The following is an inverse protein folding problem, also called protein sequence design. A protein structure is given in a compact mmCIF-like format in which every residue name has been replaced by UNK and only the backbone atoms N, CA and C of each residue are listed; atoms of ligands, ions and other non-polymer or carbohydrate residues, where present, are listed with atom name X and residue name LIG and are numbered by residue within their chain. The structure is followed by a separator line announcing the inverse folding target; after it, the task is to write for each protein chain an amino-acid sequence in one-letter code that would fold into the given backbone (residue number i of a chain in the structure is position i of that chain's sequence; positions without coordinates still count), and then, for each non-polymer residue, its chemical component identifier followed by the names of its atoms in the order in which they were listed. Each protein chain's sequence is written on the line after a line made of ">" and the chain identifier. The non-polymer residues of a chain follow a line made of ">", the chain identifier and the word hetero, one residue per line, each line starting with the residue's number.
data_IF_497112209824
#
_entry.id   IF_497112209824
#
_cell.length_a   1.000
_cell.length_b   1.000
_cell.length_c   1.000
_cell.angle_alpha   90.00
_cell.angle_beta   90.00
_cell.angle_gamma   90.00
#
_symmetry.space_group_name_H-M   'P 1'
#
loop_
_entity.id
_entity.type
_entity.pdbx_description
1 polymer ?
#
# COMPACT_ATOMS: atom_id res chain seq x y z
N UNK A 1 -2.74 -6.13 -1.63
CA UNK A 1 -3.74 -5.68 -0.75
C UNK A 1 -4.53 -6.39 0.10
N UNK A 2 -4.25 -5.36 1.31
CA UNK A 2 -4.84 -6.18 2.61
C UNK A 2 -6.20 -5.67 3.19
N UNK A 3 -7.55 -6.48 3.98
CA UNK A 3 -8.12 -6.30 4.19
C UNK A 3 -8.48 -6.09 5.13
N UNK A 4 -8.87 -4.27 5.97
CA UNK A 4 -8.56 -4.17 6.96
C UNK A 4 -9.42 -5.20 8.24
N UNK A 5 -9.66 -4.99 9.02
CA UNK A 5 -10.30 -5.68 10.55
C UNK A 5 -12.02 -4.79 10.64
N UNK A 6 -11.57 -3.93 10.56
CA UNK A 6 -12.22 -2.73 11.11
C UNK A 6 -13.26 -1.55 10.60
N UNK A 7 -14.19 -0.98 10.40
CA UNK A 7 -14.77 -0.30 9.48
C UNK A 7 -15.02 -0.61 9.19
N UNK A 8 -15.43 -0.15 7.68
CA UNK A 8 -16.42 -0.90 6.17
C UNK A 8 -15.14 -1.86 5.94
N UNK A 9 -13.99 -2.77 6.43
CA UNK A 9 -13.52 -3.48 6.09
C UNK A 9 -12.52 -2.81 4.59
N UNK A 10 -12.49 -2.17 4.53
CA UNK A 10 -11.94 -1.78 3.22
C UNK A 10 -10.71 -2.54 2.51
N UNK A 11 -10.06 -2.32 1.45
CA UNK A 11 -8.84 -2.71 1.30
C UNK A 11 -8.05 -1.98 0.90
N UNK A 12 -6.84 -1.99 1.23
CA UNK A 12 -5.65 -1.30 0.59
C UNK A 12 -4.45 -1.90 0.16
N UNK A 13 -3.42 -1.02 -0.25
CA UNK A 13 -2.07 -1.88 0.35
C UNK A 13 -1.56 -1.26 1.63
N UNK A 14 -0.15 -1.81 2.14
CA UNK A 14 -0.06 -1.55 3.29
C UNK A 14 0.04 -0.27 3.51
N UNK A 15 -0.32 0.53 4.87
CA UNK A 15 0.04 2.34 5.56
C UNK A 15 -0.64 1.74 6.94
N UNK A 16 0.32 2.88 7.47
CA UNK A 16 -0.24 3.03 8.90
C UNK A 16 -0.07 5.01 8.73
N UNK A 17 0.41 4.87 10.15
CA UNK A 17 0.44 6.71 10.73
C UNK A 17 2.01 6.81 10.47
N UNK A 18 2.45 7.90 10.66
CA UNK A 18 3.48 8.43 10.61
C UNK A 18 3.83 8.53 12.11
N UNK A 19 4.82 8.05 12.38
CA UNK A 19 5.18 7.89 14.27
C UNK A 19 6.35 8.60 14.63
N UNK A 20 6.44 9.58 15.57
CA UNK A 20 7.21 10.79 16.05
C UNK A 20 8.65 10.84 15.63
N UNK A 21 9.21 11.70 14.67
CA UNK A 21 10.64 10.78 14.26
C UNK A 21 10.76 10.38 13.01
N UNK A 22 9.24 9.58 12.30
CA UNK A 22 9.67 9.05 11.17
C UNK A 22 9.42 10.11 9.91
N UNK A 23 10.14 10.07 8.80
CA UNK A 23 9.45 10.66 7.49
C UNK A 23 8.88 9.20 6.45
N UNK A 24 8.36 9.81 5.91
CA UNK A 24 6.99 8.81 5.20
C UNK A 24 7.18 7.88 4.08
N UNK A 25 8.72 7.61 3.87
CA UNK A 25 9.51 6.63 3.57
C UNK A 25 9.50 5.46 4.57
N UNK A 26 10.25 5.44 5.76
CA UNK A 26 10.81 4.98 6.63
C UNK A 26 8.92 4.33 7.41
N UNK A 27 8.25 5.38 7.52
CA UNK A 27 6.89 4.91 7.91
C UNK A 27 6.43 3.27 7.21
N UNK A 28 6.10 4.15 5.97
CA UNK A 28 5.74 3.13 4.98
C UNK A 28 6.52 1.60 4.87
N UNK A 29 8.07 1.98 4.58
CA UNK A 29 8.66 0.72 5.25
C UNK A 29 8.33 -0.38 6.47
N UNK A 30 7.76 0.63 7.45
CA UNK A 30 7.61 -0.27 9.14
C UNK A 30 6.88 -0.52 8.81
N UNK A 31 5.39 -0.03 8.07
CA UNK A 31 3.99 -0.09 8.23
C UNK A 31 3.76 -1.53 7.18
N UNK A 32 4.67 -1.31 5.87
CA UNK A 32 5.09 -2.79 5.39
C UNK A 32 4.90 -4.02 6.13
N UNK A 33 6.20 -3.70 6.99
CA UNK A 33 6.96 -5.42 7.67
C UNK A 33 5.63 -5.68 9.10
N UNK A 34 4.95 -4.45 9.40
CA UNK A 34 4.11 -4.88 10.63
C UNK A 34 3.02 -5.42 9.72
N UNK A 35 2.34 -4.84 8.75
CA UNK A 35 0.57 -4.84 8.83
C UNK A 35 0.96 -6.04 7.43
N UNK A 36 2.37 -6.88 6.76
CA UNK A 36 2.39 -7.95 5.86
C UNK A 36 3.44 -8.52 6.15
N UNK A 37 4.22 -8.50 6.76
CA UNK A 37 5.14 -9.70 7.32
C UNK A 37 6.78 -9.25 6.40
N UNK A 38 6.53 -8.17 5.12
CA UNK A 38 7.50 -8.23 4.37
C UNK A 38 8.62 -6.68 4.95
N UNK A 39 9.11 -7.69 4.97
CA UNK A 39 11.10 -6.94 5.61
C UNK A 39 11.81 -6.24 4.61
N UNK A 40 12.62 -5.21 4.43
CA UNK A 40 13.63 -4.60 3.47
C UNK A 40 14.01 -5.45 2.58
N UNK A 41 14.60 -6.97 3.01
CA UNK A 41 15.47 -7.65 2.23
C UNK A 41 14.03 -8.58 1.33
N UNK A 42 12.75 -8.65 1.47
CA UNK A 42 11.94 -8.88 0.18
C UNK A 42 11.53 -8.63 -0.21
N UNK A 43 12.10 -6.90 -0.72
CA UNK A 43 11.53 -6.45 -1.56
C UNK A 43 12.72 -5.19 -2.29
N UNK A 44 12.29 -5.23 -3.15
CA UNK A 44 13.43 -3.55 -3.70
C UNK A 44 12.22 -2.56 -4.28
N UNK A 45 12.67 -1.34 -3.42
CA UNK A 45 11.49 -0.17 -4.16
C UNK A 45 12.60 0.78 -5.01
N UNK A 46 11.25 0.58 -5.77
CA UNK A 46 11.12 1.16 -7.42
C UNK A 46 11.87 2.93 -6.87
N UNK A 47 12.19 3.05 -7.61
CA UNK A 47 13.52 5.02 -7.01
C UNK A 47 12.48 5.48 -8.05
N UNK A 48 12.41 6.65 -7.49
CA UNK A 48 11.64 7.79 -7.57
C UNK A 48 9.99 7.88 -8.11
N UNK A 49 9.46 6.76 -7.54
CA UNK A 49 7.86 6.21 -7.53
C UNK A 49 7.42 7.37 -6.17
N UNK A 50 6.62 8.07 -6.16
CA UNK A 50 5.80 8.48 -4.85
C UNK A 50 4.76 8.39 -5.35
N UNK A 51 3.51 8.01 -4.92
CA UNK A 51 2.62 8.97 -5.04
C UNK A 51 1.32 9.48 -3.62
N UNK A 52 0.74 10.35 -3.95
CA UNK A 52 0.24 10.94 -2.81
C UNK A 52 -1.33 11.18 -2.91
N UNK A 53 -2.26 11.04 -1.98
CA UNK A 53 -3.48 10.70 -2.10
C UNK A 53 -3.73 11.61 -0.71
N UNK A 54 -4.64 12.57 -1.19
CA UNK A 54 -5.28 13.38 -0.62
C UNK A 54 -6.63 14.10 -0.34
N UNK A 55 -7.29 13.56 0.74
CA UNK A 55 -8.89 13.15 0.90
C UNK A 55 -9.77 13.71 2.24
N UNK A 56 -10.62 13.00 2.36
CA UNK A 56 -11.19 13.60 3.69
C UNK A 56 -11.80 12.19 4.35
N UNK A 57 -11.50 12.22 6.13
CA UNK A 57 -12.00 11.08 6.91
C UNK A 57 -12.68 11.88 7.19
N UNK A 58 -14.18 11.62 7.38
CA UNK A 58 -15.67 11.98 8.69
C UNK A 58 -14.89 13.68 8.73
N UNK A 59 -14.55 14.78 7.82
CA UNK A 59 -14.52 16.21 7.75
C UNK A 59 -12.83 16.39 7.90
N UNK A 60 -11.93 15.83 8.33
CA UNK A 60 -10.68 15.62 8.70
C UNK A 60 -9.82 15.26 7.46
N UNK A 61 -8.77 16.58 6.92
CA UNK A 61 -7.55 15.81 5.59
C UNK A 61 -6.44 14.57 6.36
N UNK A 62 -6.63 13.76 5.55
CA UNK A 62 -5.66 12.53 5.72
C UNK A 62 -4.94 12.87 4.09
N UNK A 63 -3.72 12.28 4.51
CA UNK A 63 -2.79 12.15 3.07
C UNK A 63 -1.79 11.39 3.19
N UNK A 64 -1.70 10.03 2.23
CA UNK A 64 -1.06 8.89 2.27
C UNK A 64 -0.35 9.26 1.04
N UNK A 65 1.08 8.64 1.69
CA UNK A 65 1.88 8.20 0.49
C UNK A 65 2.22 6.81 0.04
N UNK A 66 2.07 6.76 -0.96
CA UNK A 66 2.59 5.14 -1.57
C UNK A 66 3.58 5.41 -2.11
N UNK A 67 4.70 4.19 -1.73
CA UNK A 67 5.77 3.79 -2.67
C UNK A 67 5.41 2.75 -3.51
N UNK A 68 6.09 2.19 -4.70
CA UNK A 68 5.67 1.54 -5.45
C UNK A 68 7.26 0.39 -4.98
N UNK A 69 7.14 -1.08 -4.92
CA UNK A 69 7.73 -2.21 -4.58
C UNK A 69 7.74 -3.70 -4.78
N UNK A 70 8.57 -4.19 -5.86
CA UNK A 70 8.83 -5.16 -6.21
C UNK A 70 9.28 -6.14 -5.11
N UNK A 71 8.58 -7.69 -5.17
CA UNK A 71 9.28 -8.56 -4.20
C UNK A 71 10.53 -8.68 -5.31
N UNK A 72 11.05 -9.38 -4.56
CA UNK A 72 12.07 -10.61 -4.65
C UNK A 72 11.99 -11.85 -5.01
N UNK A 73 11.25 -12.19 -4.49
CA UNK A 73 10.49 -13.79 -4.27
C UNK A 73 9.00 -13.61 -4.32
N UNK A 74 8.13 -13.86 -5.68
CA UNK A 74 7.13 -13.84 -5.19
C UNK A 74 6.32 -15.09 -4.41
N UNK A 75 6.94 -15.48 -3.86
CA UNK A 75 6.69 -16.97 -2.83
C UNK A 75 6.91 -16.52 -1.31
N UNK A 76 7.18 -15.10 -1.31
CA UNK A 76 7.02 -14.45 0.21
C UNK A 76 6.05 -14.70 0.58
N UNK A 77 5.97 -15.18 1.88
CA UNK A 77 4.78 -15.45 2.54
C UNK A 77 4.49 -14.07 3.22
N UNK A 78 2.79 -13.87 2.97
CA UNK A 78 2.33 -12.62 3.73
C UNK A 78 1.81 -13.00 4.97
N UNK A 79 2.30 -12.48 5.72
CA UNK A 79 1.91 -12.38 7.61
C UNK A 79 1.20 -11.08 8.41
N UNK A 80 0.13 -10.98 8.11
CA UNK A 80 -1.16 -10.31 8.74
C UNK A 80 -0.80 -10.43 9.84
N UNK A 81 -0.71 -8.67 10.61
CA UNK A 81 -1.69 -7.81 12.05
C UNK A 81 -2.85 -8.50 12.19
N UNK A 82 -2.84 -7.97 13.62
CA UNK A 82 -4.54 -8.32 14.09
C UNK A 82 -5.51 -6.49 13.28
N UNK A 83 -4.55 -6.22 12.45
CA UNK A 83 -5.55 -4.75 11.79
C UNK A 83 -5.97 -5.42 10.31
N UNK A 84 -5.59 -6.82 10.23
CA UNK A 84 -5.99 -7.07 8.85
C UNK A 84 -6.56 -8.96 9.05
N UNK A 85 -7.74 -9.32 8.24
CA UNK A 85 -8.22 -10.11 8.15
C UNK A 85 -8.16 -10.72 6.57
N UNK A 86 -7.56 -10.50 6.10
CA UNK A 86 -7.80 -11.12 4.78
C UNK A 86 -6.23 -10.26 3.70
N UNK A 87 -5.93 -10.85 2.46
CA UNK A 87 -5.10 -10.54 1.56
C UNK A 87 -5.08 -11.00 0.33
N UNK A 88 -5.08 -10.04 -0.57
CA UNK A 88 -5.59 -10.42 -2.10
C UNK A 88 -4.01 -9.85 -2.95
N UNK A 89 -3.33 -11.17 -3.49
CA UNK A 89 -2.46 -10.36 -4.86
C UNK A 89 -3.48 -10.34 -6.14
N UNK A 90 -3.40 -9.06 -6.63
CA UNK A 90 -4.21 -8.29 -7.80
C UNK A 90 -3.95 -7.76 -9.15
N UNK A 91 -3.96 -8.36 -9.78
CA UNK A 91 -3.89 -7.14 -11.44
C UNK A 91 -4.84 -5.60 -11.25
N UNK A 92 -4.11 -4.90 -12.18
CA UNK A 92 -4.81 -3.56 -12.23
C UNK A 92 -6.09 -3.56 -11.70
N UNK A 93 -6.56 -4.13 -12.84
CA UNK A 93 -8.07 -3.99 -12.99
C UNK A 93 -8.99 -4.95 -11.90
N UNK A 94 -8.45 -5.70 -10.91
CA UNK A 94 -8.80 -6.33 -10.46
C UNK A 94 -8.75 -5.42 -8.39
N UNK A 95 -7.79 -4.45 -8.85
CA UNK A 95 -7.34 -3.58 -7.93
C UNK A 95 -8.43 -2.47 -7.39
N UNK A 96 -8.42 -1.81 -9.07
CA UNK A 96 -9.17 -0.46 -9.28
C UNK A 96 -10.89 -1.08 -8.66
N UNK A 97 -11.38 -2.64 -9.23
CA UNK A 97 -12.55 -2.62 -8.80
C UNK A 97 -12.68 -2.90 -7.20
N UNK A 98 -11.42 -3.50 -6.47
CA UNK A 98 -11.64 -3.74 -5.27
C UNK A 98 -11.27 -2.19 -4.53
N UNK A 99 -11.36 -1.01 -5.32
CA UNK A 99 -11.32 0.28 -4.37
C UNK A 99 -11.99 0.67 -4.65
N UNK A 100 -12.45 1.11 -6.13
CA UNK A 100 -13.28 1.58 -6.65
C UNK A 100 -13.18 3.44 -6.79
N UNK A 101 -12.46 4.32 -6.37
CA UNK A 101 -12.13 5.49 -6.15
C UNK A 101 -11.16 5.63 -7.27
N UNK A 102 -11.39 6.92 -7.83
CA UNK A 102 -10.77 7.43 -8.60
C UNK A 102 -8.99 7.98 -8.28
N UNK A 103 -8.91 8.40 -6.95
CA UNK A 103 -7.63 8.84 -6.85
C UNK A 103 -6.64 7.63 -6.50
N UNK A 104 -7.37 6.33 -6.22
CA UNK A 104 -6.66 5.32 -5.94
C UNK A 104 -6.25 4.80 -7.41
N UNK A 105 -7.54 4.68 -7.94
CA UNK A 105 -7.18 4.34 -9.57
C UNK A 105 -5.90 4.56 -10.19
N UNK A 106 -6.20 6.23 -10.18
CA UNK A 106 -4.94 6.69 -10.88
C UNK A 106 -3.36 6.45 -10.42
N UNK A 107 -3.49 6.59 -8.92
CA UNK A 107 -1.97 6.03 -8.33
C UNK A 107 -1.36 4.48 -8.86
N UNK A 108 -2.77 3.50 -8.54
CA UNK A 108 -2.73 1.88 -9.59
C UNK A 108 -1.90 2.41 -10.94
N UNK A 109 -2.93 2.86 -11.80
CA UNK A 109 -2.49 3.06 -13.14
C UNK A 109 -1.13 4.14 -13.31
N UNK A 110 -0.87 4.68 -12.56
CA UNK A 110 0.91 5.12 -12.74
C UNK A 110 1.63 4.37 -12.74
N UNK A 111 1.45 3.49 -11.37
CA UNK A 111 2.55 2.43 -10.75
C UNK A 111 2.41 1.22 -12.01
N UNK A 112 1.58 0.89 -12.29
CA UNK A 112 1.46 -0.01 -13.64
C UNK A 112 2.45 0.58 -14.92
N UNK A 113 2.03 1.36 -15.20
CA UNK A 113 2.95 2.42 -16.06
C UNK A 113 3.97 2.84 -15.86
N UNK A 114 4.69 2.38 -14.37
CA UNK A 114 6.18 2.69 -14.05
C UNK A 114 6.94 1.53 -14.40
N UNK A 115 6.24 0.24 -13.98
CA UNK A 115 6.37 -0.98 -14.11
C UNK A 115 6.39 -1.57 -15.42
N UNK A 116 5.32 -1.43 -16.14
CA UNK A 116 5.37 -1.57 -17.65
C UNK A 116 7.02 -0.16 -18.65
N UNK A 117 7.19 0.59 -17.98
CA UNK A 117 8.69 1.60 -18.22
C UNK A 117 10.09 0.82 -17.82
N UNK A 118 10.40 -0.14 -17.18
CA UNK A 118 11.24 -0.54 -16.60
C UNK A 118 11.95 -1.95 -17.35
#
# INVERSE_FOLDING_TARGET
>A
MLRASYGTKHWTPPKGHVDPGEDTYTTAMRETAEEAGLKSHHYRVVDNFCQTLSYLVRGRPKTVYYYLAELEDPNTPIILSDEHIDFKWCNLEESKAIYGREDMNSCLEQAEKTVNSL
#
